data_IF_046004186028
#
_entry.id   IF_046004186028
#
_cell.length_a   1.000
_cell.length_b   1.000
_cell.length_c   1.000
_cell.angle_alpha   90.00
_cell.angle_beta   90.00
_cell.angle_gamma   90.00
#
_symmetry.space_group_name_H-M   'P 1'
#
loop_
_entity.id
_entity.type
_entity.pdbx_description
1 polymer ?
#
# COMPACT_ATOMS: atom_id res chain seq x y z
N UNK A 1 10.24 -17.14 -0.27
CA UNK A 1 9.31 -16.31 -0.63
C UNK A 1 9.40 -14.78 0.35
N UNK A 2 9.50 -13.86 -0.87
CA UNK A 2 10.34 -12.80 -0.14
C UNK A 2 8.81 -11.60 0.40
N UNK A 3 7.70 -12.12 -0.06
CA UNK A 3 6.96 -11.55 0.63
C UNK A 3 5.73 -12.23 1.51
N UNK A 4 5.70 -11.92 3.08
CA UNK A 4 4.68 -12.56 3.83
C UNK A 4 3.37 -12.05 3.62
N UNK A 5 2.39 -12.73 3.75
CA UNK A 5 0.90 -12.23 3.00
C UNK A 5 -0.02 -12.90 4.67
N UNK A 6 -0.43 -12.25 5.56
CA UNK A 6 -1.54 -12.38 6.62
C UNK A 6 -2.81 -11.94 6.41
N UNK A 7 -3.78 -12.47 7.20
CA UNK A 7 -5.07 -11.74 6.97
C UNK A 7 -5.86 -11.60 8.44
N UNK A 8 -6.84 -10.64 8.63
CA UNK A 8 -7.17 -10.41 9.66
C UNK A 8 -8.68 -9.40 9.39
N UNK A 9 -9.51 -9.57 10.06
CA UNK A 9 -10.94 -8.51 9.96
C UNK A 9 -12.30 -9.73 9.22
N UNK A 10 -13.29 -9.14 9.09
CA UNK A 10 -14.30 -10.04 8.61
C UNK A 10 -14.56 -10.69 7.95
N UNK A 11 -14.27 -9.93 6.70
CA UNK A 11 -14.27 -10.52 5.00
C UNK A 11 -13.22 -10.14 4.58
N UNK A 12 -12.57 -11.54 4.39
CA UNK A 12 -11.36 -11.28 3.35
C UNK A 12 -11.18 -12.05 1.89
N UNK A 13 -11.03 -11.52 1.15
CA UNK A 13 -10.86 -12.03 -0.18
C UNK A 13 -9.36 -12.53 -0.28
N UNK A 14 -9.05 -13.78 0.72
CA UNK A 14 -7.68 -14.28 0.63
C UNK A 14 -7.22 -14.55 -0.83
N UNK A 15 -7.80 -15.12 -1.60
CA UNK A 15 -7.14 -15.80 -2.43
C UNK A 15 -6.60 -15.17 -3.95
N UNK A 16 -7.88 -14.08 -3.96
CA UNK A 16 -7.17 -12.94 -4.89
C UNK A 16 -6.19 -12.10 -4.68
N UNK A 17 -6.29 -11.49 -3.04
CA UNK A 17 -5.55 -10.53 -2.50
C UNK A 17 -4.03 -11.38 -2.87
N UNK A 18 -3.83 -12.35 -1.82
CA UNK A 18 -2.60 -13.32 -2.25
C UNK A 18 -2.21 -13.33 -3.81
N UNK A 19 -3.12 -13.46 -4.97
CA UNK A 19 -2.12 -13.80 -6.19
C UNK A 19 -2.14 -12.39 -6.87
N UNK A 20 -2.92 -11.36 -6.09
CA UNK A 20 -2.49 -9.52 -6.90
C UNK A 20 -1.12 -9.29 -6.09
N UNK A 21 -1.06 -9.77 -4.75
CA UNK A 21 0.28 -9.57 -3.79
C UNK A 21 1.32 -10.41 -4.98
N UNK A 22 1.20 -11.07 -4.57
CA UNK A 22 2.37 -12.04 -5.65
C UNK A 22 2.54 -11.49 -6.93
N UNK A 23 1.37 -10.90 -7.85
CA UNK A 23 1.90 -10.60 -8.97
C UNK A 23 2.93 -9.32 -9.08
N UNK A 24 1.83 -8.44 -7.56
CA UNK A 24 2.85 -7.32 -8.01
C UNK A 24 4.24 -6.91 -7.04
N UNK A 25 4.53 -8.11 -6.55
CA UNK A 25 5.85 -8.34 -6.24
C UNK A 25 6.91 -8.32 -7.74
N UNK A 26 6.31 -9.27 -8.29
CA UNK A 26 6.93 -10.24 -9.17
C UNK A 26 6.87 -8.82 -10.45
N UNK A 27 5.83 -8.39 -10.57
CA UNK A 27 5.99 -7.19 -11.92
C UNK A 27 6.67 -5.77 -11.21
N UNK A 28 7.09 -5.68 -9.88
CA UNK A 28 7.73 -4.46 -9.72
C UNK A 28 8.87 -5.00 -9.35
N UNK A 29 9.99 -5.77 -9.13
CA UNK A 29 10.51 -6.41 -9.02
C UNK A 29 10.90 -6.03 -7.48
N UNK A 30 10.23 -6.46 -6.32
CA UNK A 30 9.86 -6.35 -5.33
C UNK A 30 10.77 -8.28 -4.72
N UNK A 31 10.22 -8.95 -5.56
CA UNK A 31 10.21 -10.29 -4.62
C UNK A 31 11.39 -10.65 -4.28
N UNK A 32 12.49 -9.88 -4.47
CA UNK A 32 14.06 -10.56 -3.81
C UNK A 32 13.98 -9.75 -2.36
N UNK A 33 12.89 -8.68 -2.24
CA UNK A 33 13.00 -8.07 -0.35
C UNK A 33 12.41 -9.02 0.32
N UNK A 34 13.01 -9.24 1.75
CA UNK A 34 11.77 -9.90 2.96
C UNK A 34 11.07 -9.17 3.40
N UNK A 35 9.44 -8.80 3.39
CA UNK A 35 8.61 -8.24 4.20
C UNK A 35 7.32 -8.65 4.32
N UNK A 36 6.60 -8.60 5.21
CA UNK A 36 5.39 -8.79 5.69
C UNK A 36 4.34 -7.70 5.23
N UNK A 37 3.41 -8.15 5.09
CA UNK A 37 1.39 -7.41 4.92
C UNK A 37 0.92 -8.63 5.46
N UNK A 38 0.48 -7.35 6.51
CA UNK A 38 -1.24 -7.80 6.71
C UNK A 38 -2.24 -6.89 5.99
N UNK A 39 -3.13 -7.78 5.95
CA UNK A 39 -4.51 -7.26 5.38
C UNK A 39 -5.24 -7.68 5.76
N UNK A 40 -5.83 -6.30 6.19
CA UNK A 40 -6.89 -6.70 7.34
C UNK A 40 -8.31 -5.78 6.30
N UNK A 41 -9.94 -6.14 6.66
CA UNK A 41 -10.65 -6.03 5.90
C UNK A 41 -11.67 -5.85 7.44
N UNK A 42 -11.83 -4.38 6.89
CA UNK A 42 -12.49 -3.83 7.56
C UNK A 42 -13.85 -2.34 7.41
N UNK A 43 -14.44 -1.77 8.15
CA UNK A 43 -15.42 -0.61 7.84
C UNK A 43 -14.75 0.94 7.73
N UNK A 44 -14.49 1.05 7.17
CA UNK A 44 -13.49 2.41 6.49
C UNK A 44 -14.42 3.63 6.41
N UNK A 45 -16.27 3.19 6.69
CA UNK A 45 -17.03 4.42 6.08
C UNK A 45 -17.06 5.72 7.30
N UNK A 46 -16.77 5.47 7.98
CA UNK A 46 -16.48 6.78 9.37
C UNK A 46 -15.09 7.88 9.24
N UNK A 47 -14.27 6.93 8.43
CA UNK A 47 -13.09 7.88 7.76
C UNK A 47 -13.35 8.19 6.75
N UNK A 48 -14.51 7.95 5.85
CA UNK A 48 -13.97 8.64 4.27
C UNK A 48 -13.21 8.14 3.66
N UNK A 49 -12.63 6.95 3.63
CA UNK A 49 -11.63 6.33 2.86
C UNK A 49 -12.10 4.94 2.43
N UNK A 50 -10.93 4.54 1.53
CA UNK A 50 -11.33 3.01 1.19
C UNK A 50 -10.19 2.16 1.32
N UNK A 51 -8.94 2.85 1.74
CA UNK A 51 -8.24 1.90 2.49
C UNK A 51 -7.28 2.44 3.19
N UNK A 52 -6.22 2.16 3.70
CA UNK A 52 -4.75 2.62 4.22
C UNK A 52 -3.81 2.23 4.42
N UNK A 53 -2.63 2.43 4.59
CA UNK A 53 -1.87 1.82 4.58
C UNK A 53 -0.51 2.36 5.48
N UNK A 54 -0.07 1.35 7.06
CA UNK A 54 0.33 1.69 7.93
C UNK A 54 2.29 1.12 8.09
N UNK A 55 2.81 1.63 8.24
CA UNK A 55 4.04 0.59 8.65
C UNK A 55 4.13 0.35 9.85
N UNK A 56 4.56 -0.83 10.36
CA UNK A 56 4.20 -1.62 11.87
C UNK A 56 5.75 -1.95 12.39
N UNK A 57 6.76 -1.70 11.47
CA UNK A 57 8.01 -2.17 12.05
C UNK A 57 8.56 -0.61 12.07
N UNK A 58 9.56 -0.78 12.46
CA UNK A 58 10.83 0.54 12.37
C UNK A 58 10.91 1.55 11.35
N UNK A 59 10.50 3.18 11.37
CA UNK A 59 10.17 3.59 9.88
C UNK A 59 11.59 4.02 9.20
N UNK A 60 12.88 3.56 9.98
CA UNK A 60 13.93 3.62 9.88
C UNK A 60 14.43 2.33 8.46
N UNK A 61 14.07 1.33 8.86
CA UNK A 61 13.82 0.32 8.13
C UNK A 61 12.38 -0.42 7.81
N UNK A 62 11.51 -0.21 7.35
CA UNK A 62 10.30 -0.49 7.29
C UNK A 62 10.19 -1.91 5.98
N UNK A 63 9.75 -2.82 6.71
CA UNK A 63 9.61 -4.24 6.28
C UNK A 63 8.11 -4.88 7.09
N UNK A 64 7.50 -4.38 7.84
CA UNK A 64 6.06 -4.67 8.14
C UNK A 64 5.37 -3.70 7.78
N UNK A 65 4.02 -4.00 7.21
CA UNK A 65 2.83 -2.80 7.06
C UNK A 65 1.55 -3.86 7.33
N UNK A 66 0.57 -3.01 7.70
CA UNK A 66 -0.79 -2.99 7.77
C UNK A 66 -1.26 -2.60 6.27
N UNK A 67 -2.20 -2.95 5.99
CA UNK A 67 -2.74 -2.80 4.79
C UNK A 67 -4.35 -2.75 5.25
N UNK A 68 -5.27 -1.79 5.59
CA UNK A 68 -6.63 -1.95 5.57
C UNK A 68 -7.87 -1.30 4.60
N UNK A 69 -8.49 -2.50 4.32
CA UNK A 69 -9.58 -2.15 2.90
C UNK A 69 -10.75 -2.23 3.51
N UNK A 70 -11.78 -1.57 2.66
CA UNK A 70 -13.17 -1.26 2.93
C UNK A 70 -13.82 -2.62 2.69
N UNK A 71 -14.37 -3.39 3.66
CA UNK A 71 -14.83 -4.72 2.77
C UNK A 71 -16.11 -4.81 1.96
N UNK A 72 -16.86 -3.58 1.91
CA UNK A 72 -18.26 -3.38 1.24
C UNK A 72 -17.53 -3.00 -0.41
N UNK A 73 -16.25 -3.06 -0.52
CA UNK A 73 -16.10 -2.11 -1.78
C UNK A 73 -16.24 -3.48 -2.29
N UNK A 74 -16.95 -3.25 -3.83
CA UNK A 74 -16.71 -4.22 -5.03
C UNK A 74 -15.61 -4.57 -5.28
N UNK A 75 -15.48 -5.83 -6.14
CA UNK A 75 -14.52 -6.44 -6.31
C UNK A 75 -13.67 -5.36 -6.84
N UNK A 76 -13.65 -4.56 -7.72
CA UNK A 76 -13.07 -4.24 -8.97
C UNK A 76 -12.23 -2.85 -8.08
N UNK A 77 -13.39 -1.88 -7.26
CA UNK A 77 -12.83 -1.01 -6.42
C UNK A 77 -11.74 -1.82 -5.20
N UNK A 78 -11.93 -2.51 -4.46
CA UNK A 78 -11.29 -3.25 -3.52
C UNK A 78 -10.03 -3.16 -3.94
N UNK A 79 -9.42 -4.10 -5.43
CA UNK A 79 -8.22 -4.12 -5.90
C UNK A 79 -7.77 -3.11 -6.66
N UNK A 80 -8.51 -1.98 -6.80
CA UNK A 80 -7.85 -0.75 -7.26
C UNK A 80 -7.43 -0.43 -5.97
N UNK A 81 -7.84 -0.36 -5.13
CA UNK A 81 -7.36 0.30 -3.55
C UNK A 81 -6.17 -0.67 -3.14
N UNK A 82 -6.21 -1.99 -3.20
CA UNK A 82 -5.16 -2.77 -2.92
C UNK A 82 -3.68 -1.95 -3.71
N UNK A 83 -3.73 -2.26 -5.07
CA UNK A 83 -2.76 -1.74 -5.83
C UNK A 83 -2.48 0.00 -5.18
N UNK A 84 -3.25 0.38 -4.51
CA UNK A 84 -2.92 1.84 -4.44
C UNK A 84 -2.22 1.78 -2.99
N UNK A 85 -2.70 1.31 -2.09
CA UNK A 85 -1.98 0.90 -0.99
C UNK A 85 -0.58 0.40 -0.69
N UNK A 86 -0.68 -0.93 -2.18
CA UNK A 86 0.72 -1.54 -2.04
C UNK A 86 2.09 -0.85 -3.00
N UNK A 87 1.36 0.19 -3.68
CA UNK A 87 2.45 1.22 -3.98
C UNK A 87 2.73 1.76 -2.90
N UNK A 88 2.42 2.27 -1.69
CA UNK A 88 2.81 2.98 -0.46
C UNK A 88 3.93 2.15 0.05
N UNK A 89 3.34 0.74 -0.01
CA UNK A 89 4.66 -0.24 0.80
C UNK A 89 5.98 -0.31 0.03
N UNK A 90 5.53 0.19 -1.60
CA UNK A 90 6.54 -0.42 -2.59
C UNK A 90 7.83 1.16 -2.05
N UNK A 91 7.10 2.13 -2.31
CA UNK A 91 7.13 3.53 -1.78
C UNK A 91 8.34 3.20 -0.37
N UNK A 92 7.95 2.90 0.26
CA UNK A 92 8.65 2.56 1.94
C UNK A 92 9.63 1.47 1.66
N UNK A 93 9.58 0.73 0.94
CA UNK A 93 10.79 -0.58 0.65
C UNK A 93 11.79 0.35 0.07
N UNK A 94 11.90 1.09 -0.60
CA UNK A 94 12.71 1.74 -1.63
C UNK A 94 13.10 2.72 -1.33
N UNK A 95 12.81 3.49 0.25
CA UNK A 95 12.82 4.49 0.70
C UNK A 95 13.02 5.58 -0.10
N UNK A 96 12.14 5.87 -1.11
CA UNK A 96 11.31 6.66 -1.35
C UNK A 96 10.39 8.24 -0.64
N UNK A 97 9.72 7.22 -0.04
CA UNK A 97 9.16 7.50 1.42
C UNK A 97 9.66 7.58 2.16
N UNK A 98 9.87 8.74 3.12
CA UNK A 98 10.93 8.06 4.05
C UNK A 98 9.74 9.15 5.51
N UNK A 99 9.81 8.29 6.31
CA UNK A 99 8.81 9.31 7.97
C UNK A 99 9.92 8.84 9.18
N UNK A 100 9.49 10.13 9.64
CA UNK A 100 10.45 10.12 11.07
C UNK A 100 9.74 10.92 11.66
N UNK A 101 10.13 10.46 13.26
CA UNK A 101 9.35 10.95 14.69
C UNK A 101 10.03 12.09 15.32
N UNK A 102 11.01 12.66 15.19
CA UNK A 102 12.22 12.89 16.23
C UNK A 102 12.92 13.78 15.01
N UNK A 103 13.17 15.30 15.53
CA UNK A 103 12.53 16.04 16.56
C UNK A 103 11.15 15.88 16.48
N UNK A 104 10.51 16.21 15.15
CA UNK A 104 8.99 16.36 15.19
C UNK A 104 8.49 15.07 13.93
N UNK A 105 7.46 14.94 13.37
CA UNK A 105 7.16 13.93 12.62
C UNK A 105 7.68 14.92 11.25
N UNK A 106 8.03 13.96 10.55
CA UNK A 106 8.52 14.92 9.23
C UNK A 106 8.92 13.66 8.10
N UNK A 107 7.88 14.27 6.79
CA UNK A 107 8.03 13.35 5.29
C UNK A 107 9.10 13.65 4.82
N UNK A 108 9.74 12.62 4.20
CA UNK A 108 10.60 12.91 3.04
C UNK A 108 10.27 12.40 1.50
N UNK A 109 10.16 12.97 0.38
CA UNK A 109 9.88 12.52 -1.30
C UNK A 109 11.35 12.91 -1.69
N UNK A 110 12.12 11.50 -2.24
CA UNK A 110 13.06 11.21 -2.93
C UNK A 110 14.04 11.98 -2.24
N UNK A 111 14.18 12.17 -0.79
CA UNK A 111 15.73 12.78 -0.18
C UNK A 111 15.07 14.63 0.24
N UNK A 112 13.58 14.87 0.08
CA UNK A 112 13.16 16.23 -0.13
C UNK A 112 12.42 16.22 0.83
N UNK A 113 12.62 16.86 2.25
CA UNK A 113 11.72 17.16 3.39
C UNK A 113 10.37 17.80 2.32
N UNK A 114 8.90 17.35 2.53
CA UNK A 114 7.80 17.86 2.01
C UNK A 114 6.73 18.63 3.45
N UNK A 115 6.56 19.82 3.13
CA UNK A 115 5.74 20.28 3.86
C UNK A 115 4.47 19.91 4.86
N UNK A 116 4.53 19.72 6.14
CA UNK A 116 3.07 19.06 6.59
C UNK A 116 2.18 19.77 6.53
N UNK A 117 2.29 21.21 5.55
CA UNK A 117 1.13 21.83 5.07
C UNK A 117 0.29 21.66 3.49
N UNK A 118 1.32 20.60 2.81
CA UNK A 118 0.95 20.12 1.70
C UNK A 118 -0.38 19.26 2.10
N UNK A 119 -1.55 19.66 0.85
CA UNK A 119 -2.82 18.71 1.33
C UNK A 119 -2.64 17.28 0.60
N UNK A 120 -3.72 16.66 0.90
CA UNK A 120 -3.45 15.11 1.02
C UNK A 120 -3.20 14.74 -0.59
N UNK A 121 -3.89 15.40 -1.63
CA UNK A 121 -4.25 15.29 -2.77
C UNK A 121 -2.63 15.78 -3.61
N UNK A 122 -1.66 16.61 -3.11
CA UNK A 122 -0.69 17.26 -3.25
C UNK A 122 0.65 16.34 -2.98
N UNK A 123 0.32 15.46 -2.32
CA UNK A 123 1.15 14.45 -1.57
C UNK A 123 1.94 13.73 -2.43
N UNK A 124 3.28 13.96 -2.63
CA UNK A 124 4.10 13.26 -3.86
C UNK A 124 3.96 11.68 -3.94
N UNK A 125 3.94 10.95 -2.48
CA UNK A 125 3.02 10.01 -2.66
C UNK A 125 2.11 9.24 -3.01
N UNK A 126 0.61 9.82 -2.83
CA UNK A 126 -0.45 9.90 -3.33
C UNK A 126 -0.70 10.17 -4.95
N UNK A 127 0.09 11.27 -5.28
CA UNK A 127 -0.03 11.47 -6.86
C UNK A 127 0.32 10.47 -7.43
N UNK A 128 1.65 9.81 -7.07
CA UNK A 128 2.31 8.25 -8.02
C UNK A 128 0.99 7.25 -7.40
N UNK A 129 0.93 7.16 -5.96
CA UNK A 129 -0.37 5.52 -6.16
C UNK A 129 -1.61 5.87 -6.82
N UNK A 130 -2.15 7.59 -6.64
CA UNK A 130 -3.30 7.64 -7.59
C UNK A 130 -3.33 7.55 -9.04
N UNK A 131 -1.87 7.73 -9.74
CA UNK A 131 -1.39 7.72 -11.07
C UNK A 131 -1.18 6.01 -11.31
N UNK A 132 -0.70 5.07 -10.85
CA UNK A 132 -0.97 3.91 -10.85
C UNK A 132 -1.70 3.07 -10.59
N UNK A 133 -3.06 3.17 -9.77
CA UNK A 133 -3.69 2.34 -9.17
C UNK A 133 -4.55 1.77 -10.02
N UNK A 134 -5.28 2.18 -10.94
CA UNK A 134 -5.95 1.32 -12.25
C UNK A 134 -4.75 0.69 -13.22
N UNK A 135 -3.88 1.59 -13.87
CA UNK A 135 -3.16 0.93 -14.55
C UNK A 135 -2.58 0.11 -13.86
N UNK A 136 -2.40 -0.03 -12.99
CA UNK A 136 -1.74 -1.72 -11.95
C UNK A 136 -3.19 -2.41 -12.33
N UNK A 137 -4.15 -2.42 -11.62
CA UNK A 137 -5.58 -3.03 -11.85
C UNK A 137 -5.62 -3.63 -13.30
N UNK A 138 -5.59 -2.97 -14.27
CA UNK A 138 -5.85 -3.53 -15.98
C UNK A 138 -4.86 -4.08 -15.85
N UNK A 139 -3.33 -4.30 -15.97
CA UNK A 139 -2.66 -5.13 -15.91
C UNK A 139 -2.44 -6.01 -15.06
N UNK A 140 -2.64 -6.19 -13.71
CA UNK A 140 -2.91 -7.61 -13.43
C UNK A 140 -4.28 -8.15 -14.15
N UNK A 141 -5.26 -7.70 -14.47
CA UNK A 141 -6.24 -8.15 -14.85
C UNK A 141 -6.40 -8.75 -16.52
N UNK A 142 -5.27 -8.16 -17.05
CA UNK A 142 -5.08 -8.49 -18.09
C UNK A 142 -3.92 -9.88 -18.30
N UNK A 143 -3.09 -10.13 -17.48
CA UNK A 143 -2.00 -10.96 -16.84
C UNK A 143 -3.22 -12.16 -15.95
N UNK A 144 -4.13 -11.92 -15.64
CA UNK A 144 -5.15 -13.10 -15.17
C UNK A 144 -6.16 -13.73 -16.05
N UNK A 145 -6.54 -13.44 -17.60
CA UNK A 145 -7.10 -13.94 -18.45
C UNK A 145 -6.18 -14.94 -19.09
#
# INVERSE_FOLDING_TARGET
MSCHVTFSGYRNRKRIVRDAIEWFTKHRNLNRLCFHIEVKDRRCWHEHMDGACTTTSSLSFPREFLIELDNRLDARQYLITLFHELMHVEQRLRNRHQQRFAPKFTNKWMGDVISSETSYEDEPWEVEAFDMQEKLYQEYTCHAE
#
